data_IF_114464195064
#
_entry.id   IF_114464195064
#
_cell.length_a   1.000
_cell.length_b   1.000
_cell.length_c   1.000
_cell.angle_alpha   90.00
_cell.angle_beta   90.00
_cell.angle_gamma   90.00
#
_symmetry.space_group_name_H-M   'P 1'
#
loop_
_entity.id
_entity.type
_entity.pdbx_description
1 polymer ?
#
# COMPACT_ATOMS: atom_id res chain seq x y z
N UNK A 1 9.80 -22.02 23.22
CA UNK A 1 8.99 -21.39 22.41
C UNK A 1 8.17 -20.70 23.74
N UNK A 2 7.75 -19.28 23.95
CA UNK A 2 7.43 -18.71 24.75
C UNK A 2 6.00 -18.67 25.09
N UNK A 3 5.77 -18.86 23.54
CA UNK A 3 4.19 -18.35 23.49
C UNK A 3 3.83 -17.12 23.36
N UNK A 4 5.08 -15.75 23.05
CA UNK A 4 4.19 -14.34 23.85
C UNK A 4 4.35 -13.80 22.27
N UNK A 5 3.57 -12.77 22.03
CA UNK A 5 3.93 -11.89 21.26
C UNK A 5 3.84 -10.58 21.03
N UNK A 6 4.62 -9.46 20.64
CA UNK A 6 4.31 -8.16 20.81
C UNK A 6 3.39 -7.37 19.89
N UNK A 7 2.64 -6.64 19.99
CA UNK A 7 1.81 -5.89 18.74
C UNK A 7 2.73 -4.56 18.74
N UNK A 8 3.33 -4.03 17.82
CA UNK A 8 4.12 -2.97 17.68
C UNK A 8 3.33 -1.13 16.78
N UNK A 9 2.87 -0.24 17.82
CA UNK A 9 2.07 0.60 16.99
C UNK A 9 3.56 2.07 17.24
N UNK A 10 2.81 3.16 16.58
CA UNK A 10 3.46 4.48 16.69
C UNK A 10 2.00 4.96 17.59
N UNK A 11 2.72 5.77 18.52
CA UNK A 11 2.00 6.88 19.78
C UNK A 11 1.23 7.72 18.94
N UNK A 12 0.14 8.36 19.30
CA UNK A 12 -0.80 8.67 18.71
C UNK A 12 -1.34 8.82 17.01
N UNK A 13 -1.90 9.63 16.27
CA UNK A 13 -2.81 9.12 15.32
C UNK A 13 -4.26 9.04 15.42
N UNK A 14 -4.48 9.41 13.58
CA UNK A 14 -5.85 9.43 13.77
C UNK A 14 -6.71 8.18 13.96
N UNK A 15 -6.27 6.93 13.74
CA UNK A 15 -6.25 5.60 13.76
C UNK A 15 -6.49 4.86 15.20
N UNK A 16 -6.46 5.83 16.05
CA UNK A 16 -6.68 5.90 17.96
C UNK A 16 -7.93 5.73 18.29
N UNK A 17 -8.15 4.55 19.13
CA UNK A 17 -9.56 4.85 20.17
C UNK A 17 -8.97 5.71 21.70
N UNK A 18 -9.88 5.94 22.22
CA UNK A 18 -9.67 6.84 23.56
C UNK A 18 -9.03 6.53 24.42
N UNK A 19 -8.89 5.17 24.16
CA UNK A 19 -7.57 4.68 25.32
C UNK A 19 -6.16 4.52 24.77
N UNK A 20 -5.79 5.02 23.49
CA UNK A 20 -4.69 5.15 22.85
C UNK A 20 -4.30 4.03 21.81
N UNK A 21 -5.22 3.09 21.96
CA UNK A 21 -4.23 2.02 21.07
C UNK A 21 -5.45 2.44 19.34
N UNK A 22 -4.97 1.55 18.73
CA UNK A 22 -5.90 1.03 17.57
C UNK A 22 -7.00 0.42 17.60
N UNK A 23 -7.97 0.99 17.27
CA UNK A 23 -9.26 0.10 17.97
C UNK A 23 -9.02 -1.23 17.32
N UNK A 24 -8.37 -1.78 16.19
CA UNK A 24 -8.50 -3.24 16.01
C UNK A 24 -7.73 -4.40 17.01
N UNK A 25 -6.44 -3.71 17.86
CA UNK A 25 -5.04 -3.78 17.76
C UNK A 25 -5.97 -4.59 19.92
N UNK A 26 -6.13 -4.20 20.44
CA UNK A 26 -7.07 -4.40 21.41
C UNK A 26 -7.61 -6.29 21.22
N UNK A 27 -8.77 -6.32 20.28
CA UNK A 27 -9.36 -7.38 20.21
C UNK A 27 -8.07 -7.91 19.91
N UNK A 28 -7.13 -8.19 18.98
CA UNK A 28 -6.26 -9.21 18.82
C UNK A 28 -5.18 -9.97 19.61
N UNK A 29 -4.60 -8.50 20.51
CA UNK A 29 -4.39 -8.88 21.81
C UNK A 29 -5.06 -9.93 22.81
N UNK A 30 -6.64 -9.73 23.07
CA UNK A 30 -7.54 -10.55 23.50
C UNK A 30 -7.78 -11.77 23.08
N UNK A 31 -7.73 -11.76 21.84
CA UNK A 31 -8.28 -12.93 20.64
C UNK A 31 -6.54 -14.13 21.37
N UNK A 32 -5.14 -13.47 21.35
CA UNK A 32 -3.89 -14.32 21.84
C UNK A 32 -4.13 -15.10 23.16
N UNK A 33 -4.78 -13.98 24.21
CA UNK A 33 -4.44 -14.46 25.55
C UNK A 33 -5.67 -15.52 25.68
N UNK A 34 -7.01 -15.11 24.73
CA UNK A 34 -7.79 -16.39 25.21
C UNK A 34 -7.48 -18.13 24.20
N UNK A 35 -6.62 -17.71 23.82
CA UNK A 35 -5.44 -19.15 23.28
C UNK A 35 -4.58 -19.63 24.26
N UNK A 36 -3.93 -19.06 25.49
CA UNK A 36 -3.22 -18.88 26.17
C UNK A 36 -2.13 -18.66 26.06
N UNK A 37 -1.45 -17.62 25.33
CA UNK A 37 -0.80 -16.73 24.15
C UNK A 37 -0.77 -15.35 25.48
N UNK A 38 0.64 -15.26 25.59
CA UNK A 38 0.53 -13.93 26.00
C UNK A 38 1.00 -12.82 24.88
N UNK A 39 0.05 -11.55 24.90
CA UNK A 39 0.19 -10.53 23.74
C UNK A 39 0.39 -9.63 24.89
N UNK A 40 1.17 -8.22 24.01
CA UNK A 40 1.80 -7.13 25.57
C UNK A 40 1.60 -6.02 23.61
N UNK A 41 1.61 -4.48 24.00
CA UNK A 41 1.56 -3.79 22.90
C UNK A 41 2.56 -2.59 23.46
N UNK A 42 3.68 -2.54 22.34
CA UNK A 42 4.81 -1.52 22.69
C UNK A 42 4.62 -0.09 21.83
N UNK A 43 4.54 0.94 22.37
CA UNK A 43 4.34 2.04 21.23
C UNK A 43 5.96 2.65 21.10
N UNK A 44 6.14 3.10 19.75
CA UNK A 44 7.16 3.87 19.11
C UNK A 44 6.79 5.29 19.20
N UNK A 45 7.68 6.27 19.12
CA UNK A 45 7.74 7.36 19.13
C UNK A 45 8.73 7.91 18.28
N UNK A 46 8.70 8.80 17.49
CA UNK A 46 10.37 9.22 17.04
C UNK A 46 11.32 9.74 17.97
N UNK A 47 11.32 10.15 18.96
CA UNK A 47 12.66 10.68 20.04
C UNK A 47 12.56 9.57 20.64
N UNK A 48 11.65 8.29 20.97
CA UNK A 48 12.30 7.04 21.16
C UNK A 48 13.02 6.14 19.76
N UNK A 49 13.21 6.38 18.80
CA UNK A 49 13.70 5.92 17.53
C UNK A 49 14.85 6.65 17.91
N UNK A 50 14.88 8.03 18.11
CA UNK A 50 16.25 9.20 18.09
C UNK A 50 16.91 8.31 18.70
N UNK A 51 16.67 8.26 20.12
CA UNK A 51 17.24 8.09 21.37
C UNK A 51 18.05 6.32 21.23
N UNK A 52 19.00 6.17 20.96
CA UNK A 52 20.02 4.84 21.19
C UNK A 52 19.65 3.90 22.08
N UNK A 53 19.89 4.43 23.35
CA UNK A 53 19.56 3.73 24.70
C UNK A 53 18.31 3.35 24.82
N UNK A 54 17.22 4.00 24.45
CA UNK A 54 15.79 3.53 24.86
C UNK A 54 14.95 2.29 23.55
N UNK A 55 15.96 2.59 22.32
CA UNK A 55 15.58 1.88 21.24
C UNK A 55 16.22 0.47 21.54
N UNK A 56 17.25 0.69 21.89
CA UNK A 56 18.27 -0.41 22.38
C UNK A 56 17.37 -1.39 23.52
N UNK A 57 16.90 -0.58 24.51
CA UNK A 57 15.95 -1.12 25.34
C UNK A 57 14.85 -2.11 24.80
N UNK A 58 13.92 -1.53 24.07
CA UNK A 58 12.64 -1.80 23.35
C UNK A 58 13.32 -2.95 22.53
N UNK A 59 14.54 -3.07 21.93
CA UNK A 59 14.95 -4.32 21.52
C UNK A 59 15.12 -5.49 22.12
N UNK A 60 16.25 -5.11 23.55
CA UNK A 60 16.47 -6.17 24.34
C UNK A 60 15.40 -6.82 25.00
N UNK A 61 14.46 -5.93 24.84
CA UNK A 61 12.55 -6.17 25.78
C UNK A 61 12.42 -7.48 25.21
N UNK A 62 11.68 -6.67 23.79
CA UNK A 62 11.38 -7.89 22.97
C UNK A 62 12.05 -8.93 22.98
N UNK A 63 13.22 -8.90 22.17
CA UNK A 63 13.75 -10.46 22.13
C UNK A 63 14.04 -11.23 23.22
N UNK A 64 13.95 -10.88 24.07
CA UNK A 64 13.84 -11.72 25.76
C UNK A 64 12.32 -11.95 25.50
N UNK A 65 11.51 -11.35 25.52
CA UNK A 65 10.45 -11.88 26.26
C UNK A 65 9.39 -12.67 25.28
N UNK A 66 9.46 -12.00 23.65
CA UNK A 66 8.29 -12.77 22.79
C UNK A 66 8.96 -13.40 21.49
N UNK A 67 8.48 -14.12 21.17
CA UNK A 67 8.43 -15.17 19.89
C UNK A 67 8.42 -14.75 17.97
N UNK A 68 7.46 -13.33 18.38
CA UNK A 68 7.44 -12.83 17.40
C UNK A 68 6.70 -11.30 17.86
N UNK A 69 6.38 -10.42 16.19
CA UNK A 69 5.89 -9.43 16.72
C UNK A 69 4.79 -9.01 15.58
N UNK A 70 3.63 -8.15 15.85
CA UNK A 70 3.09 -7.83 14.64
C UNK A 70 3.22 -6.08 14.59
N UNK A 71 3.50 -5.74 13.60
CA UNK A 71 3.53 -4.55 12.97
C UNK A 71 2.31 -3.74 12.85
N UNK A 72 1.35 -2.55 13.55
CA UNK A 72 0.64 -2.01 13.22
C UNK A 72 0.26 -0.38 13.26
N UNK A 73 2.00 -0.03 12.65
CA UNK A 73 2.61 1.60 12.45
C UNK A 73 2.30 1.75 11.13
N UNK A 74 1.06 2.58 10.76
CA UNK A 74 0.90 3.17 9.13
C UNK A 74 2.10 3.85 8.57
N UNK A 75 2.41 3.77 7.34
CA UNK A 75 3.38 4.94 6.41
C UNK A 75 3.13 5.96 7.05
N UNK A 76 4.52 6.95 7.31
CA UNK A 76 4.34 8.41 7.81
C UNK A 76 3.74 8.40 9.15
N UNK A 77 3.56 7.32 10.17
CA UNK A 77 2.76 8.15 11.51
C UNK A 77 4.36 8.04 11.92
N UNK A 78 5.64 7.45 11.36
CA UNK A 78 7.02 7.91 12.11
C UNK A 78 7.95 8.57 11.23
N UNK A 79 8.49 9.72 11.91
CA UNK A 79 9.68 10.01 10.65
C UNK A 79 10.93 9.47 10.61
N UNK A 80 10.94 8.75 11.57
CA UNK A 80 12.24 8.26 11.87
C UNK A 80 11.42 6.60 10.86
N UNK A 81 11.12 6.44 10.25
CA UNK A 81 10.42 4.93 9.77
C UNK A 81 11.86 3.98 9.46
N UNK A 82 12.86 4.45 9.03
CA UNK A 82 14.08 3.72 8.70
C UNK A 82 14.35 3.16 9.95
N UNK A 83 14.75 3.70 10.96
CA UNK A 83 15.41 3.32 12.74
C UNK A 83 14.09 2.28 13.11
N UNK A 84 13.00 2.40 12.41
CA UNK A 84 11.83 1.27 13.14
C UNK A 84 11.92 0.29 12.43
N UNK A 85 11.96 0.10 11.47
CA UNK A 85 12.61 -0.69 10.12
C UNK A 85 13.57 -1.54 10.48
N UNK A 86 15.02 -1.00 10.87
CA UNK A 86 16.16 -1.33 11.38
C UNK A 86 15.94 -2.65 12.83
N UNK A 87 15.12 -1.52 13.79
CA UNK A 87 14.69 -2.47 14.86
C UNK A 87 14.25 -3.63 14.46
N UNK A 88 13.17 -4.11 13.05
CA UNK A 88 12.61 -4.75 13.38
C UNK A 88 13.48 -6.01 12.25
N UNK A 89 14.04 -5.76 11.93
CA UNK A 89 15.29 -5.95 11.24
C UNK A 89 16.27 -7.12 11.88
N UNK A 90 16.21 -6.51 13.14
CA UNK A 90 17.35 -6.75 13.97
C UNK A 90 16.60 -7.93 15.28
N UNK A 91 15.27 -7.66 15.08
CA UNK A 91 13.81 -8.68 15.75
C UNK A 91 14.08 -9.87 15.18
N UNK A 92 14.22 -9.82 13.47
CA UNK A 92 14.03 -11.00 13.11
C UNK A 92 15.24 -11.78 13.05
N UNK A 93 16.31 -10.75 12.47
CA UNK A 93 18.04 -11.82 12.92
C UNK A 93 17.90 -12.42 14.35
N UNK A 94 17.17 -12.29 15.04
CA UNK A 94 17.70 -12.47 16.62
C UNK A 94 16.35 -13.73 16.42
N UNK A 95 15.82 -14.23 15.62
CA UNK A 95 14.74 -15.37 15.61
C UNK A 95 13.48 -15.11 16.11
N UNK A 96 12.88 -13.99 15.90
CA UNK A 96 11.80 -13.35 16.38
C UNK A 96 10.77 -13.48 14.75
N UNK A 97 10.00 -14.21 15.00
CA UNK A 97 8.61 -14.11 13.63
C UNK A 97 8.08 -12.44 13.06
N UNK A 98 8.26 -12.01 12.29
CA UNK A 98 8.19 -10.62 12.30
C UNK A 98 6.69 -10.96 10.93
N UNK A 99 5.65 -10.26 11.42
CA UNK A 99 4.42 -10.16 10.89
C UNK A 99 4.08 -8.67 10.49
N UNK A 100 4.29 -8.02 9.36
CA UNK A 100 5.22 -8.91 8.43
C UNK A 100 6.64 -8.24 8.74
N UNK A 101 7.60 -9.10 8.26
CA UNK A 101 9.25 -9.29 8.05
C UNK A 101 9.03 -7.39 7.32
N UNK A 102 9.85 -6.16 7.76
CA UNK A 102 10.08 -5.43 7.73
C UNK A 102 10.55 -4.85 5.93
N UNK A 103 10.77 -5.71 5.46
CA UNK A 103 11.15 -6.01 4.10
C UNK A 103 9.83 -6.24 2.99
N UNK A 104 9.33 -7.27 3.44
CA UNK A 104 7.82 -7.33 3.33
C UNK A 104 6.55 -6.40 3.52
N UNK A 105 6.77 -5.52 4.50
CA UNK A 105 6.49 -4.12 4.73
C UNK A 105 6.60 -3.31 3.45
N UNK A 106 8.23 -2.78 3.01
CA UNK A 106 8.43 -2.32 2.17
C UNK A 106 7.64 -2.90 0.71
N UNK A 107 7.96 -4.23 0.56
CA UNK A 107 7.46 -4.67 -0.89
C UNK A 107 6.14 -4.40 -1.34
N UNK A 108 5.19 -4.96 -0.18
CA UNK A 108 3.42 -4.72 -0.46
C UNK A 108 3.35 -3.30 0.15
N UNK A 109 3.84 -2.93 0.92
CA UNK A 109 3.32 -1.43 1.32
C UNK A 109 3.30 -0.31 0.72
N UNK A 110 4.28 -0.25 -0.34
CA UNK A 110 4.63 1.07 -0.93
C UNK A 110 4.41 0.01 -2.48
N UNK A 111 3.77 1.47 -3.18
CA UNK A 111 3.44 1.34 -5.02
C UNK A 111 4.20 1.52 -5.89
N UNK A 112 5.66 0.95 -5.20
CA UNK A 112 6.29 0.52 -6.31
C UNK A 112 5.94 -1.29 -6.66
N UNK A 113 5.68 -1.64 -5.84
CA UNK A 113 5.38 -3.00 -6.16
C UNK A 113 4.27 -3.59 -7.39
N UNK A 114 3.27 -2.06 -7.53
CA UNK A 114 2.76 -1.96 -9.18
C UNK A 114 4.24 -2.03 -10.10
N UNK A 115 4.86 -1.28 -10.05
CA UNK A 115 6.01 -1.51 -11.04
C UNK A 115 7.00 -2.42 -11.34
N UNK A 116 7.00 -3.37 -10.15
CA UNK A 116 7.35 -4.81 -10.19
C UNK A 116 6.64 -6.02 -10.75
N UNK A 117 5.34 -5.68 -10.57
CA UNK A 117 4.49 -6.36 -11.54
C UNK A 117 4.14 -5.93 -12.62
N UNK A 118 4.01 -5.09 -12.95
CA UNK A 118 3.93 -4.68 -14.64
C UNK A 118 4.19 -5.53 -15.70
N UNK A 119 4.81 -6.60 -15.49
CA UNK A 119 4.57 -8.22 -17.00
C UNK A 119 3.83 -9.09 -16.30
N UNK A 120 3.16 -9.01 -15.50
CA UNK A 120 2.05 -9.94 -14.81
C UNK A 120 0.67 -9.16 -15.91
N UNK A 121 -0.45 -10.08 -15.15
CA UNK A 121 -2.08 -10.19 -15.56
C UNK A 121 -2.08 -8.96 -14.73
N UNK A 122 -1.40 -8.82 -13.50
CA UNK A 122 -2.22 -7.84 -12.56
C UNK A 122 -1.99 -6.54 -12.70
N UNK A 123 -0.95 -5.95 -13.68
CA UNK A 123 -1.16 -4.41 -13.73
C UNK A 123 -0.80 -4.00 -15.60
N UNK A 124 -0.81 -3.22 -15.71
CA UNK A 124 -0.81 -2.36 -17.22
C UNK A 124 0.89 -2.55 -17.81
N UNK A 125 0.96 -3.01 -18.63
CA UNK A 125 2.05 -3.42 -18.96
C UNK A 125 3.43 -2.14 -19.37
N UNK A 126 2.19 -1.25 -19.61
CA UNK A 126 2.70 0.47 -19.41
C UNK A 126 3.16 1.48 -17.97
N UNK A 127 3.22 0.66 -17.20
CA UNK A 127 3.33 0.90 -15.77
C UNK A 127 4.92 1.24 -15.21
N UNK A 128 5.13 2.89 -15.46
CA UNK A 128 6.21 2.98 -15.22
C UNK A 128 6.70 3.52 -13.78
N UNK A 129 8.01 3.21 -13.49
CA UNK A 129 8.35 3.78 -12.18
C UNK A 129 9.59 5.40 -12.03
N UNK A 130 9.17 6.35 -11.65
CA UNK A 130 10.30 7.45 -11.51
C UNK A 130 10.94 7.63 -10.76
N UNK A 131 12.64 7.96 -10.99
CA UNK A 131 13.67 8.27 -9.70
C UNK A 131 14.16 9.29 -9.90
N UNK A 132 14.84 10.29 -8.97
CA UNK A 132 16.16 10.43 -9.37
C UNK A 132 17.01 9.76 -9.33
N UNK A 133 18.01 10.05 -9.82
CA UNK A 133 19.80 9.14 -10.24
C UNK A 133 20.12 8.84 -8.46
N UNK A 134 20.24 9.10 -7.51
CA UNK A 134 20.71 8.67 -6.47
C UNK A 134 19.73 7.63 -5.78
N UNK A 135 18.40 7.59 -5.60
CA UNK A 135 17.92 7.07 -5.09
C UNK A 135 17.28 5.63 -6.26
N UNK A 136 17.52 6.29 -7.41
CA UNK A 136 17.63 4.79 -8.56
C UNK A 136 19.16 3.96 -8.23
N UNK A 137 20.35 4.69 -7.69
CA UNK A 137 21.37 3.77 -7.47
C UNK A 137 21.39 3.46 -5.99
N UNK A 138 20.81 3.55 -4.90
CA UNK A 138 20.48 3.57 -3.62
C UNK A 138 20.01 1.48 -3.84
N UNK A 139 18.63 2.04 -4.61
CA UNK A 139 17.51 0.80 -4.84
C UNK A 139 18.27 -0.27 -5.66
N UNK A 140 19.45 -0.17 -6.62
CA UNK A 140 20.12 -0.93 -7.44
C UNK A 140 18.65 -0.73 -9.05
N UNK A 141 18.74 0.50 -9.23
CA UNK A 141 18.02 0.58 -10.84
C UNK A 141 19.05 0.99 -11.07
N UNK A 142 18.95 1.10 -12.59
CA UNK A 142 19.95 1.45 -13.68
C UNK A 142 19.20 3.09 -14.22
N UNK A 143 19.45 4.05 -13.75
CA UNK A 143 19.21 5.45 -14.44
C UNK A 143 20.14 5.50 -15.43
N UNK A 144 18.95 6.76 -16.21
CA UNK A 144 20.10 7.43 -17.28
C UNK A 144 18.78 8.17 -18.35
N UNK A 145 19.80 9.75 -18.08
CA UNK A 145 19.27 10.74 -18.76
C UNK A 145 18.78 10.17 -19.86
N UNK A 146 16.98 10.86 -20.10
CA UNK A 146 15.90 10.44 -21.05
C UNK A 146 15.75 8.91 -21.15
N UNK A 147 16.45 7.95 -20.23
CA UNK A 147 15.94 6.77 -19.69
C UNK A 147 14.43 6.73 -19.88
N UNK A 148 14.36 5.22 -19.20
CA UNK A 148 12.82 4.99 -18.69
C UNK A 148 12.47 5.81 -17.50
N UNK A 149 13.00 5.73 -16.47
CA UNK A 149 13.02 6.19 -15.20
C UNK A 149 13.14 7.73 -14.90
N UNK A 150 13.40 8.37 -16.21
CA UNK A 150 13.83 10.13 -16.10
C UNK A 150 12.13 10.48 -16.18
N UNK A 151 11.19 11.68 -15.78
CA UNK A 151 10.05 11.60 -15.03
C UNK A 151 10.43 13.30 -16.40
N UNK A 152 11.52 13.36 -16.49
CA UNK A 152 11.09 14.96 -17.23
C UNK A 152 10.62 14.89 -18.69
N UNK A 153 11.37 13.34 -19.50
CA UNK A 153 11.50 12.72 -20.18
C UNK A 153 10.05 12.01 -20.78
N UNK A 154 9.86 11.39 -19.71
CA UNK A 154 9.07 10.29 -20.43
C UNK A 154 7.58 10.33 -19.71
N UNK A 155 7.41 11.60 -18.97
CA UNK A 155 5.66 12.06 -18.33
C UNK A 155 5.30 12.21 -19.51
N UNK A 156 5.76 13.25 -20.37
CA UNK A 156 5.32 14.02 -21.63
C UNK A 156 5.09 13.07 -22.38
N UNK A 157 5.69 12.01 -22.72
CA UNK A 157 5.52 10.82 -23.73
C UNK A 157 4.30 9.88 -23.34
N UNK A 158 4.06 9.44 -22.09
CA UNK A 158 3.14 8.32 -21.96
C UNK A 158 1.50 9.27 -21.80
N UNK A 159 1.60 10.77 -21.30
CA UNK A 159 0.41 11.37 -21.56
C UNK A 159 0.05 11.80 -22.77
N UNK A 160 1.15 11.72 -23.57
CA UNK A 160 0.99 12.00 -24.90
C UNK A 160 -0.08 10.55 -25.30
N UNK A 161 -0.38 9.79 -24.54
CA UNK A 161 -0.60 8.39 -25.42
C UNK A 161 -2.36 8.35 -24.89
N UNK A 162 -2.73 9.18 -23.59
CA UNK A 162 -3.88 9.10 -23.27
C UNK A 162 -3.72 9.55 -21.39
N UNK A 163 -4.82 9.61 -20.66
CA UNK A 163 -4.78 9.98 -19.40
C UNK A 163 -3.77 9.33 -18.64
N UNK A 164 -3.51 9.93 -17.46
CA UNK A 164 -2.22 8.96 -16.22
C UNK A 164 -2.81 9.23 -15.24
N UNK A 165 -2.10 8.24 -14.43
CA UNK A 165 -2.40 8.09 -12.60
C UNK A 165 -1.28 8.39 -12.16
N UNK A 166 -0.81 9.73 -11.67
CA UNK A 166 0.49 9.32 -11.19
C UNK A 166 0.60 9.31 -9.22
N UNK A 167 1.30 8.45 -9.24
CA UNK A 167 1.18 7.93 -7.15
C UNK A 167 2.94 8.18 -6.78
N UNK A 168 2.46 8.91 -5.69
CA UNK A 168 3.79 8.85 -4.75
C UNK A 168 3.85 7.29 -4.33
N UNK A 169 5.26 7.17 -4.20
CA UNK A 169 5.22 5.93 -3.81
C UNK A 169 5.20 5.33 -2.36
N UNK A 170 5.14 6.59 -1.13
CA UNK A 170 4.48 6.56 0.19
C UNK A 170 3.27 7.21 0.52
N UNK A 171 2.32 7.35 0.89
CA UNK A 171 1.54 8.27 0.86
C UNK A 171 0.17 7.61 1.36
N UNK A 172 -0.55 8.11 1.75
CA UNK A 172 -2.24 7.33 2.14
C UNK A 172 -3.21 8.22 2.17
N UNK A 173 -4.24 7.76 1.85
CA UNK A 173 -5.84 8.66 1.74
C UNK A 173 -5.90 9.63 0.54
N UNK A 174 -4.85 9.03 -0.38
CA UNK A 174 -5.11 9.32 -1.73
C UNK A 174 -4.18 10.83 -1.76
N UNK A 175 -3.40 11.42 -0.96
CA UNK A 175 -2.24 12.44 -1.43
C UNK A 175 -1.31 11.78 -2.16
N UNK A 176 -0.95 12.76 -2.60
CA UNK A 176 0.02 13.31 -3.97
C UNK A 176 -0.45 11.73 -5.35
N UNK A 177 -2.06 11.46 -5.05
CA UNK A 177 -2.38 10.67 -6.35
C UNK A 177 -3.05 11.37 -7.28
N UNK A 178 -2.19 11.50 -8.56
CA UNK A 178 -3.09 12.57 -9.28
C UNK A 178 -3.38 12.17 -10.57
N UNK A 179 -5.08 11.85 -11.01
CA UNK A 179 -5.17 12.25 -12.22
C UNK A 179 -5.08 13.17 -13.13
N UNK A 180 -4.28 12.89 -14.55
CA UNK A 180 -3.78 14.15 -15.19
C UNK A 180 -4.17 13.91 -16.46
N UNK A 181 -4.99 14.58 -17.36
CA UNK A 181 -5.49 14.89 -18.78
C UNK A 181 -5.41 15.66 -19.33
N UNK A 182 -5.04 15.77 -20.83
CA UNK A 182 -5.35 16.77 -21.52
C UNK A 182 -6.49 17.63 -21.59
N UNK A 183 -6.50 19.02 -21.76
CA UNK A 183 -7.77 19.96 -21.96
C UNK A 183 -8.35 19.52 -22.80
N UNK A 184 -7.78 19.64 -24.21
CA UNK A 184 -7.96 19.35 -25.58
C UNK A 184 -7.57 17.53 -25.63
N UNK A 185 -9.01 16.88 -24.98
CA UNK A 185 -8.43 15.38 -25.33
C UNK A 185 -8.67 14.56 -26.64
N UNK A 186 -8.48 15.48 -27.88
CA UNK A 186 -8.81 14.96 -28.88
C UNK A 186 -7.06 15.34 -29.19
N UNK A 187 -6.23 15.86 -28.57
CA UNK A 187 -4.64 16.16 -28.79
C UNK A 187 -4.26 14.27 -28.67
N UNK A 188 -4.54 13.44 -28.02
CA UNK A 188 -3.83 12.21 -27.52
C UNK A 188 -3.99 11.45 -29.12
N UNK A 189 -2.41 11.04 -29.00
CA UNK A 189 -1.86 10.16 -30.08
C UNK A 189 -2.24 10.89 -31.03
N UNK A 190 -1.69 12.36 -31.13
CA UNK A 190 -1.12 13.12 -32.30
C UNK A 190 0.38 13.66 -32.53
N UNK A 191 0.80 13.55 -31.36
CA UNK A 191 2.10 13.50 -31.21
C UNK A 191 3.04 12.53 -30.05
N UNK A 192 4.30 12.13 -30.29
CA UNK A 192 5.13 11.24 -29.40
C UNK A 192 5.03 12.11 -27.88
N UNK A 193 5.86 12.97 -28.09
CA UNK A 193 6.13 14.03 -26.71
C UNK A 193 5.30 15.44 -27.04
N UNK A 194 4.66 15.81 -25.63
CA UNK A 194 3.78 16.66 -25.63
C UNK A 194 4.71 17.87 -25.02
N UNK A 195 4.76 19.15 -25.74
CA UNK A 195 5.23 20.25 -25.32
C UNK A 195 4.74 20.59 -23.51
N UNK A 196 5.90 21.50 -22.93
CA UNK A 196 5.47 21.49 -21.57
C UNK A 196 4.76 22.78 -21.02
N UNK A 197 4.38 23.60 -22.43
CA UNK A 197 3.41 24.66 -22.14
C UNK A 197 1.95 23.86 -22.46
N UNK A 198 1.94 22.48 -22.57
CA UNK A 198 0.51 21.90 -23.22
C UNK A 198 -0.33 22.15 -21.93
N UNK A 199 -1.76 22.13 -21.72
CA UNK A 199 -2.43 22.27 -20.99
C UNK A 199 -3.21 21.46 -20.21
N UNK A 200 -3.31 21.17 -19.59
CA UNK A 200 -3.22 19.92 -18.52
C UNK A 200 -4.62 20.13 -17.65
N UNK A 201 -5.09 19.40 -16.79
CA UNK A 201 -6.04 19.10 -15.94
C UNK A 201 -5.80 18.00 -14.74
N UNK A 202 -5.55 18.43 -13.72
CA UNK A 202 -4.73 18.02 -12.73
C UNK A 202 -5.93 17.68 -11.78
N UNK A 203 -6.31 16.36 -11.46
CA UNK A 203 -7.20 15.99 -10.13
C UNK A 203 -6.47 15.35 -8.71
N UNK A 204 -6.12 15.59 -7.85
CA UNK A 204 -6.17 14.86 -6.85
C UNK A 204 -7.01 13.72 -5.99
N UNK A 205 -6.55 12.68 -5.92
CA UNK A 205 -7.75 11.55 -4.94
C UNK A 205 -7.90 11.94 -3.82
N UNK A 206 -6.91 12.66 -3.34
CA UNK A 206 -7.05 12.99 -1.89
C UNK A 206 -9.20 13.65 -1.80
N UNK A 207 -9.66 14.59 -2.27
CA UNK A 207 -10.47 15.45 -1.99
C UNK A 207 -11.54 15.47 -3.42
N UNK A 208 -10.57 15.16 -4.85
CA UNK A 208 -11.26 15.19 -5.93
C UNK A 208 -11.14 16.68 -6.41
N UNK A 209 -10.46 17.99 -6.15
CA UNK A 209 -10.10 18.51 -6.22
C UNK A 209 -9.56 18.85 -7.68
N UNK A 210 -9.84 19.83 -8.77
CA UNK A 210 -9.08 19.90 -9.89
C UNK A 210 -8.40 21.03 -10.28
N UNK A 211 -7.54 21.18 -10.47
CA UNK A 211 -6.80 22.10 -11.11
C UNK A 211 -6.23 22.38 -12.69
N UNK A 212 -6.45 23.47 -13.32
CA UNK A 212 -5.94 23.51 -14.80
C UNK A 212 -4.31 24.29 -14.81
N UNK A 213 -2.83 23.90 -15.31
CA UNK A 213 -2.15 24.11 -15.40
C UNK A 213 -1.40 23.78 -16.53
N UNK A 214 -0.45 24.38 -16.40
CA UNK A 214 0.75 23.44 -17.79
C UNK A 214 1.40 22.67 -17.33
N UNK A 215 1.84 21.77 -18.40
CA UNK A 215 2.10 20.40 -18.41
C UNK A 215 4.03 20.65 -17.43
N UNK A 216 4.72 21.14 -17.45
CA UNK A 216 5.96 22.15 -16.67
C UNK A 216 5.85 22.15 -15.62
N UNK A 217 5.06 23.17 -15.58
CA UNK A 217 4.95 24.02 -14.01
C UNK A 217 4.04 22.32 -12.95
N UNK A 218 3.27 21.53 -13.41
CA UNK A 218 3.10 20.38 -12.98
C UNK A 218 4.16 19.31 -12.59
N UNK A 219 4.75 19.45 -13.81
CA UNK A 219 6.14 18.49 -13.71
C UNK A 219 6.93 18.49 -12.64
N UNK A 220 7.05 20.39 -12.53
CA UNK A 220 8.20 20.66 -11.73
C UNK A 220 7.65 20.41 -10.27
N UNK A 221 6.59 20.61 -9.92
CA UNK A 221 5.66 20.53 -8.68
C UNK A 221 5.74 19.18 -7.86
N UNK A 222 5.46 18.09 -9.08
CA UNK A 222 5.65 17.14 -8.77
C UNK A 222 7.11 16.27 -8.50
N UNK A 223 7.71 17.25 -8.74
CA UNK A 223 9.55 16.54 -8.22
C UNK A 223 9.77 16.60 -6.49
N UNK A 224 8.47 17.12 -5.74
CA UNK A 224 8.72 17.18 -4.25
C UNK A 224 8.47 15.39 -4.24
N UNK A 225 8.02 14.78 -4.85
CA UNK A 225 7.79 13.34 -4.82
C UNK A 225 9.02 12.40 -4.77
N UNK A 226 9.99 12.88 -5.54
CA UNK A 226 10.93 11.94 -6.29
C UNK A 226 11.53 12.03 -4.96
N UNK A 227 11.86 13.37 -4.21
CA UNK A 227 12.95 13.55 -3.38
C UNK A 227 12.90 12.57 -1.68
N UNK A 228 14.81 12.35 -1.55
CA UNK A 228 14.04 12.00 -0.44
C UNK A 228 14.55 10.29 -0.60
N UNK A 229 14.55 9.12 0.58
CA UNK A 229 14.67 7.89 0.73
C UNK A 229 13.01 7.52 0.39
N UNK A 230 13.31 6.68 -0.32
CA UNK A 230 11.80 5.86 -1.20
C UNK A 230 11.22 7.10 -2.15
N UNK A 231 11.42 8.04 -2.83
CA UNK A 231 11.08 9.06 -3.38
C UNK A 231 11.43 8.50 -4.86
N UNK A 232 9.45 7.80 -5.57
CA UNK A 232 9.21 8.14 -6.66
C UNK A 232 8.12 8.10 -7.04
N UNK A 233 8.18 8.45 -8.31
CA UNK A 233 6.07 8.69 -8.81
C UNK A 233 6.06 7.51 -9.73
N UNK A 234 5.19 6.11 -9.35
CA UNK A 234 4.03 5.46 -10.15
C UNK A 234 3.63 6.10 -11.30
N UNK A 235 3.51 6.07 -12.36
CA UNK A 235 2.79 6.09 -14.17
C UNK A 235 2.28 4.94 -13.99
N UNK A 236 0.87 5.55 -14.07
CA UNK A 236 0.03 4.25 -14.59
C UNK A 236 -1.12 4.94 -15.55
N UNK A 237 -1.66 4.01 -16.39
CA UNK A 237 -2.91 4.35 -17.88
C UNK A 237 -3.93 4.32 -16.69
N UNK A 238 -4.90 5.80 -16.99
CA UNK A 238 -6.29 6.13 -15.62
C UNK A 238 -7.25 5.15 -16.37
N UNK A 239 -7.77 4.32 -15.48
CA UNK A 239 -8.89 3.34 -16.29
C UNK A 239 -10.43 3.68 -15.80
N UNK A 240 -10.56 4.09 -16.37
CA UNK A 240 -12.36 5.04 -16.94
C UNK A 240 -13.39 3.91 -16.03
N UNK A 241 -13.44 2.93 -15.96
CA UNK A 241 -14.27 2.13 -15.43
C UNK A 241 -14.27 1.94 -13.07
N UNK A 242 -13.32 2.64 -13.12
CA UNK A 242 -13.06 3.39 -11.77
C UNK A 242 -14.09 3.94 -10.80
N UNK A 243 -15.12 4.19 -11.93
CA UNK A 243 -16.87 4.82 -11.83
C UNK A 243 -17.58 3.32 -11.24
N UNK A 244 -17.03 2.45 -11.58
CA UNK A 244 -18.00 1.01 -11.00
C UNK A 244 -17.77 1.02 -9.73
N UNK A 245 -16.56 1.26 -9.38
CA UNK A 245 -15.83 1.25 -8.13
C UNK A 245 -14.76 0.49 -8.15
N UNK A 246 -14.04 0.49 -6.86
CA UNK A 246 -12.93 -0.34 -6.38
C UNK A 246 -12.93 -1.05 -6.06
N UNK A 247 -12.52 -2.82 -5.95
CA UNK A 247 -12.65 -3.55 -5.38
C UNK A 247 -11.48 -3.49 -4.17
N UNK A 248 -11.43 -3.70 -3.02
CA UNK A 248 -10.81 -3.93 -1.99
C UNK A 248 -11.28 -5.71 -1.39
N UNK A 249 -9.98 -6.41 -1.37
CA UNK A 249 -9.73 -7.57 -0.84
C UNK A 249 -9.38 -7.30 0.57
N UNK A 250 -9.98 -7.77 1.40
CA UNK A 250 -8.95 -7.95 2.93
C UNK A 250 -8.30 -9.34 2.91
N UNK A 251 -7.49 -10.07 3.26
CA UNK A 251 -7.18 -10.85 2.99
C UNK A 251 -5.88 -10.79 4.67
N UNK A 252 -6.39 -12.20 5.46
CA UNK A 252 -5.46 -13.10 6.77
C UNK A 252 -4.39 -14.00 5.62
N UNK A 253 -2.93 -13.08 5.80
CA UNK A 253 -2.45 -14.03 5.32
C UNK A 253 -2.88 -14.50 3.77
N UNK A 254 -3.20 -15.86 3.35
CA UNK A 254 -3.87 -16.38 2.06
C UNK A 254 -4.95 -16.11 2.09
N UNK A 255 -6.19 -16.41 3.08
CA UNK A 255 -7.34 -15.54 3.30
C UNK A 255 -7.84 -14.85 2.94
N UNK A 256 -9.17 -15.10 2.17
CA UNK A 256 -10.26 -13.76 1.75
C UNK A 256 -11.05 -13.72 2.69
N UNK A 257 -10.93 -12.53 3.69
CA UNK A 257 -12.37 -12.44 4.61
C UNK A 257 -13.56 -11.84 4.00
N UNK A 258 -13.13 -10.52 3.58
CA UNK A 258 -14.39 -9.88 3.41
C UNK A 258 -14.16 -9.19 1.63
N UNK A 259 -14.98 -8.21 1.17
CA UNK A 259 -14.39 -7.71 0.35
C UNK A 259 -15.53 -6.71 0.52
N UNK A 260 -14.51 -5.41 -0.08
CA UNK A 260 -15.22 -3.75 -0.43
C UNK A 260 -15.52 -3.83 -1.52
N UNK A 261 -16.35 -2.98 -1.75
CA UNK A 261 -17.00 -2.53 -3.19
C UNK A 261 -17.06 -0.95 -2.92
N UNK A 262 -16.16 -0.01 -3.09
CA UNK A 262 -15.95 0.76 -2.85
C UNK A 262 -16.33 2.05 -3.94
N UNK A 263 -16.94 3.00 -4.36
CA UNK A 263 -17.68 3.65 -5.18
C UNK A 263 -17.38 5.17 -5.03
N UNK A 264 -16.61 5.95 -5.62
CA UNK A 264 -16.39 7.11 -5.78
C UNK A 264 -17.46 7.60 -5.84
N UNK A 265 -17.76 9.03 -5.51
CA UNK A 265 -18.68 10.35 -5.23
C UNK A 265 -19.42 10.35 -6.44
N UNK A 266 -20.65 10.64 -6.57
CA UNK A 266 -21.41 10.63 -8.19
C UNK A 266 -21.06 12.13 -8.66
N UNK A 267 -20.47 12.24 -9.80
CA UNK A 267 -20.60 13.85 -10.47
C UNK A 267 -19.30 14.12 -10.40
N UNK A 268 -19.27 14.98 -11.50
CA UNK A 268 -18.29 15.75 -11.67
C UNK A 268 -17.00 14.90 -12.48
N UNK A 269 -15.00 14.96 -12.05
CA UNK A 269 -14.24 14.77 -12.27
C UNK A 269 -13.99 13.26 -11.05
N UNK A 270 -14.65 13.71 -10.55
CA UNK A 270 -14.60 12.29 -9.43
C UNK A 270 -14.19 10.59 -9.61
N UNK A 271 -12.81 10.77 -9.01
CA UNK A 271 -11.98 8.95 -9.12
C UNK A 271 -11.68 8.45 -7.99
N UNK A 272 -11.86 9.30 -7.26
CA UNK A 272 -11.39 8.26 -5.91
C UNK A 272 -12.34 7.66 -5.30
N UNK A 273 -11.70 6.43 -4.71
CA UNK A 273 -12.45 5.40 -4.11
C UNK A 273 -12.45 5.67 -2.28
N UNK A 274 -11.75 6.80 -1.70
CA UNK A 274 -11.45 7.16 -0.55
C UNK A 274 -12.79 7.67 0.35
N UNK A 275 -12.84 7.28 1.46
CA UNK A 275 -13.98 7.80 2.28
C UNK A 275 -13.69 9.26 2.33
N UNK A 276 -12.80 9.84 2.28
CA UNK A 276 -12.59 11.18 2.51
C UNK A 276 -12.90 12.21 1.40
N UNK A 277 -12.95 11.51 0.17
CA UNK A 277 -13.54 11.97 -1.49
C UNK A 277 -14.76 11.74 -1.66
N UNK A 278 -15.90 10.81 -0.44
CA UNK A 278 -17.28 10.93 -0.27
C UNK A 278 -17.77 9.78 -1.02
N UNK A 279 -16.82 8.69 -1.04
CA UNK A 279 -16.99 6.93 -1.49
C UNK A 279 -17.95 6.41 -0.66
N UNK A 280 -18.91 5.39 -1.83
CA UNK A 280 -19.75 4.37 -0.95
C UNK A 280 -18.84 3.61 -0.81
N UNK A 281 -19.25 2.74 0.66
CA UNK A 281 -18.33 1.53 0.47
C UNK A 281 -19.89 0.31 0.71
N UNK A 282 -19.83 -0.77 0.30
CA UNK A 282 -20.34 -1.96 0.62
C UNK A 282 -19.86 -2.81 0.91
N UNK A 283 -19.67 -3.79 1.86
CA UNK A 283 -19.01 -5.31 2.31
C UNK A 283 -19.78 -6.30 1.59
N UNK A 284 -18.94 -7.05 1.05
CA UNK A 284 -19.56 -8.52 0.51
C UNK A 284 -18.66 -9.63 0.98
N UNK A 285 -19.62 -10.64 0.79
CA UNK A 285 -18.57 -12.07 1.61
C UNK A 285 -17.84 -12.32 0.39
N UNK A 286 -16.73 -13.10 0.37
CA UNK A 286 -16.14 -13.54 -0.74
C UNK A 286 -16.60 -14.52 -1.98
N UNK A 287 -17.55 -15.39 -1.61
CA UNK A 287 -18.51 -15.99 -1.98
C UNK A 287 -18.99 -15.18 -3.47
N UNK A 288 -19.19 -13.77 -3.38
CA UNK A 288 -19.81 -12.84 -4.14
C UNK A 288 -19.04 -12.19 -5.16
N UNK A 289 -18.04 -12.79 -4.90
CA UNK A 289 -16.58 -12.23 -5.51
C UNK A 289 -15.79 -13.54 -5.97
N UNK A 290 -15.98 -14.77 -6.09
CA UNK A 290 -15.33 -16.34 -6.46
C UNK A 290 -14.58 -15.82 -7.30
N UNK A 291 -14.76 -15.71 -8.77
CA UNK A 291 -14.48 -15.33 -9.92
C UNK A 291 -12.80 -14.59 -9.85
N UNK A 292 -13.48 -13.28 -9.26
CA UNK A 292 -11.61 -12.34 -8.83
C UNK A 292 -11.01 -13.01 -7.63
N UNK A 293 -11.69 -13.72 -6.77
CA UNK A 293 -10.72 -14.67 -5.87
C UNK A 293 -9.89 -15.47 -6.30
N UNK A 294 -10.19 -16.56 -7.11
CA UNK A 294 -9.98 -17.45 -7.23
C UNK A 294 -8.79 -17.02 -8.41
N UNK A 295 -8.74 -16.41 -9.46
CA UNK A 295 -7.71 -15.42 -10.16
C UNK A 295 -6.66 -14.63 -9.00
N UNK A 296 -6.77 -14.19 -8.33
CA UNK A 296 -6.24 -13.64 -7.60
C UNK A 296 -5.52 -14.19 -6.83
N UNK A 297 -6.18 -15.09 -5.73
CA UNK A 297 -5.54 -16.54 -5.27
C UNK A 297 -4.07 -16.85 -5.95
N UNK A 298 -4.64 -17.53 -7.23
CA UNK A 298 -3.37 -18.06 -8.56
C UNK A 298 -2.65 -17.13 -8.85
N UNK A 299 -2.65 -16.12 -8.71
CA UNK A 299 -1.41 -15.12 -8.72
C UNK A 299 -0.80 -14.58 -7.54
N UNK A 300 -0.39 -15.09 -6.34
CA UNK A 300 -0.19 -15.18 -5.17
C UNK A 300 1.30 -15.57 -5.26
N UNK A 301 1.50 -16.81 -5.99
CA UNK A 301 2.93 -16.92 -6.13
C UNK A 301 3.99 -16.33 -6.73
N UNK A 302 3.28 -15.79 -7.84
CA UNK A 302 3.96 -14.46 -8.79
C UNK A 302 4.22 -13.41 -8.17
N UNK A 303 3.35 -12.92 -7.32
CA UNK A 303 3.11 -11.72 -6.58
C UNK A 303 4.60 -11.91 -5.66
N UNK A 304 4.50 -12.98 -4.88
CA UNK A 304 5.74 -13.45 -4.22
C UNK A 304 7.20 -13.28 -4.66
N UNK A 305 7.19 -13.92 -5.74
CA UNK A 305 8.44 -13.94 -6.50
C UNK A 305 9.01 -12.73 -6.87
N UNK A 306 7.92 -11.76 -7.29
CA UNK A 306 8.53 -10.60 -7.65
C UNK A 306 8.99 -9.26 -6.77
N UNK A 307 7.97 -9.73 -5.35
CA UNK A 307 7.69 -8.76 -4.47
C UNK A 307 9.19 -9.15 -3.27
N UNK A 308 10.52 -9.96 -3.11
CA UNK A 308 10.89 -10.35 -2.89
C UNK A 308 10.96 -11.81 -1.84
N UNK A 309 10.15 -12.70 -2.36
CA UNK A 309 10.22 -14.14 -1.68
C UNK A 309 9.61 -14.00 -0.34
N UNK A 310 9.11 -13.11 0.36
CA UNK A 310 8.68 -12.65 1.46
C UNK A 310 7.79 -13.55 1.90
N UNK A 311 7.12 -14.17 3.09
CA UNK A 311 6.27 -14.29 3.44
C UNK A 311 4.86 -13.36 3.22
N UNK A 312 3.61 -13.68 2.46
CA UNK A 312 2.37 -12.57 3.06
C UNK A 312 2.33 -11.94 4.22
N UNK A 313 1.87 -11.11 4.17
CA UNK A 313 1.48 -10.10 5.28
C UNK A 313 0.10 -10.86 6.07
N UNK A 314 0.44 -10.72 7.29
CA UNK A 314 -0.99 -11.08 8.30
C UNK A 314 -2.30 -10.43 7.95
N UNK A 315 -2.00 -9.39 7.67
CA UNK A 315 -3.25 -8.79 7.06
C UNK A 315 -3.04 -7.63 6.08
N UNK A 316 -3.63 -7.84 5.39
CA UNK A 316 -3.26 -7.21 3.89
C UNK A 316 -4.34 -6.53 2.87
N UNK A 317 -4.65 -5.78 2.21
CA UNK A 317 -5.44 -5.48 1.47
C UNK A 317 -5.02 -5.96 -0.33
N UNK A 318 -5.21 -6.09 -1.49
CA UNK A 318 -5.33 -5.84 -2.57
C UNK A 318 -6.47 -4.60 -3.07
N UNK A 319 -6.41 -3.96 -3.83
CA UNK A 319 -7.62 -3.12 -4.35
C UNK A 319 -6.98 -2.81 -5.89
N UNK A 320 -8.46 -3.60 -6.31
CA UNK A 320 -8.92 -3.51 -7.85
C UNK A 320 -9.56 -2.69 -8.77
N UNK A 321 -9.38 -2.02 -9.55
CA UNK A 321 -10.11 -1.51 -10.33
C UNK A 321 -10.40 -2.40 -11.62
N UNK A 322 -11.92 -2.36 -12.25
CA UNK A 322 -12.43 -3.00 -13.41
C UNK A 322 -11.86 -2.45 -14.84
N UNK A 323 -11.77 -3.55 -15.66
CA UNK A 323 -11.24 -2.30 -16.90
C UNK A 323 -11.69 -3.89 -17.73
N UNK A 324 -11.48 -3.50 -19.36
CA UNK A 324 -11.88 -3.92 -20.34
C UNK A 324 -10.87 -4.71 -21.05
N UNK A 325 -10.59 -5.95 -21.07
CA UNK A 325 -9.78 -6.98 -22.17
C UNK A 325 -9.91 -6.44 -23.83
N UNK A 326 -9.22 -7.07 -24.11
CA UNK A 326 -9.00 -6.90 -25.91
C UNK A 326 -10.27 -7.19 -26.75
N UNK A 327 -10.90 -8.49 -25.76
CA UNK A 327 -12.06 -8.91 -26.63
C UNK A 327 -13.62 -8.65 -26.40
N UNK A 328 -13.48 -7.24 -25.05
CA UNK A 328 -14.31 -6.79 -24.03
C UNK A 328 -14.94 -7.52 -23.21
N UNK A 329 -14.35 -8.60 -22.43
CA UNK A 329 -14.67 -9.34 -21.14
C UNK A 329 -14.00 -8.23 -20.20
N UNK A 330 -14.60 -8.02 -19.10
CA UNK A 330 -14.17 -7.89 -18.01
C UNK A 330 -12.85 -8.64 -17.16
N UNK A 331 -12.19 -7.31 -16.93
CA UNK A 331 -10.91 -7.49 -16.28
C UNK A 331 -10.49 -6.93 -15.47
N UNK A 332 -9.89 -7.66 -14.29
CA UNK A 332 -9.25 -6.66 -13.25
C UNK A 332 -7.45 -6.30 -13.06
N UNK A 333 -7.73 -4.98 -12.65
CA UNK A 333 -5.81 -4.31 -12.28
C UNK A 333 -5.91 -3.57 -11.10
N UNK A 334 -4.98 -4.42 -10.79
CA UNK A 334 -4.03 -3.90 -9.01
C UNK A 334 -3.98 -2.84 -9.33
N UNK A 335 -4.65 -2.51 -8.33
CA UNK A 335 -4.39 -0.50 -8.15
C UNK A 335 -3.32 -0.23 -7.08
N UNK A 336 -3.25 -1.03 -5.97
CA UNK A 336 -2.76 -0.99 -4.51
C UNK A 336 -2.47 -2.29 -3.85
N UNK A 337 -1.40 -2.52 -3.01
CA UNK A 337 -1.60 -3.39 -2.10
C UNK A 337 -1.53 -2.61 -0.44
N UNK A 338 -1.90 -2.69 0.19
CA UNK A 338 -1.80 -2.45 1.94
C UNK A 338 -1.36 -3.32 2.61
N UNK A 339 -0.46 -3.60 3.29
CA UNK A 339 0.20 -4.72 4.51
C UNK A 339 0.30 -3.65 5.62
N UNK A 340 0.04 -4.64 6.58
CA UNK A 340 0.32 -4.69 7.86
C UNK A 340 -0.44 -2.98 8.87
N UNK A 341 -1.04 -2.37 8.53
CA UNK A 341 -1.53 -1.06 8.98
C UNK A 341 -3.28 -1.14 8.36
N UNK A 342 -3.39 -2.09 8.20
CA UNK A 342 -4.92 -2.30 7.26
C UNK A 342 -6.10 -2.53 8.78
N UNK A 343 -6.46 -1.48 8.92
CA UNK A 343 -7.75 -1.53 9.44
C UNK A 343 -8.87 -2.65 8.95
N UNK A 344 -10.03 -2.77 10.23
CA UNK A 344 -10.87 -4.04 10.10
C UNK A 344 -11.83 -3.56 11.27
N UNK A 345 -11.98 -2.39 11.51
CA UNK A 345 -12.86 -2.00 12.66
C UNK A 345 -14.33 -1.80 11.70
N UNK A 346 -14.45 -2.02 10.79
CA UNK A 346 -15.86 -1.64 9.52
C UNK A 346 -16.09 -2.76 8.89
N UNK A 347 -17.26 -3.48 8.90
CA UNK A 347 -18.22 -3.46 9.52
C UNK A 347 -17.66 -4.15 10.76
N UNK A 348 -18.67 -2.94 12.33
CA UNK A 348 -17.98 -3.56 13.47
C UNK A 348 -18.45 -4.77 13.96
N UNK A 349 -19.58 -5.66 13.53
CA UNK A 349 -19.89 -7.09 13.70
C UNK A 349 -18.74 -7.90 13.04
N UNK A 350 -17.86 -7.66 12.26
CA UNK A 350 -16.92 -8.88 11.77
C UNK A 350 -15.44 -8.15 12.41
N UNK A 351 -15.73 -7.39 13.51
CA UNK A 351 -13.94 -7.16 14.09
C UNK A 351 -13.84 -8.20 14.79
N UNK A 352 -14.56 -8.44 16.22
CA UNK A 352 -14.40 -10.01 16.52
C UNK A 352 -13.97 -11.01 16.01
N UNK A 353 -14.55 -11.18 15.21
CA UNK A 353 -14.54 -12.71 14.14
C UNK A 353 -13.30 -12.51 13.50
N UNK A 354 -12.97 -11.10 12.83
CA UNK A 354 -11.26 -11.28 12.17
C UNK A 354 -10.65 -11.21 13.24
N UNK A 355 -10.40 -10.47 14.69
CA UNK A 355 -9.31 -10.67 15.79
C UNK A 355 -9.53 -12.42 15.83
N UNK A 356 -10.18 -12.99 16.08
CA UNK A 356 -10.42 -14.26 16.32
C UNK A 356 -9.19 -15.45 15.11
N UNK A 357 -9.62 -15.09 13.95
CA UNK A 357 -8.88 -15.48 12.63
C UNK A 357 -7.53 -15.15 12.72
N UNK A 358 -7.17 -13.87 12.97
CA UNK A 358 -5.98 -13.22 13.53
C UNK A 358 -5.09 -13.92 14.17
N UNK A 359 -5.52 -14.25 15.38
CA UNK A 359 -5.18 -14.41 16.51
C UNK A 359 -4.81 -16.42 16.14
N UNK A 360 -5.32 -17.20 15.11
CA UNK A 360 -5.37 -18.43 14.48
C UNK A 360 -4.43 -18.03 13.51
N UNK A 361 -3.99 -17.52 12.81
CA UNK A 361 -3.12 -17.18 12.20
C UNK A 361 -1.78 -17.26 12.97
N UNK A 362 -1.70 -16.23 13.37
CA UNK A 362 0.03 -15.77 14.32
C UNK A 362 -0.02 -16.74 15.09
N UNK A 363 -0.66 -17.61 15.64
CA UNK A 363 -0.20 -19.15 16.54
C UNK A 363 0.13 -19.93 15.01
N UNK A 364 -0.22 -20.44 14.18
CA UNK A 364 -0.17 -21.31 13.04
C UNK A 364 1.39 -20.59 12.72
N UNK A 365 1.79 -19.27 12.15
CA UNK A 365 2.74 -18.67 11.59
C UNK A 365 3.70 -19.18 12.45
N UNK A 366 3.61 -18.67 13.95
CA UNK A 366 4.61 -18.81 14.79
C UNK A 366 5.37 -20.27 15.08
N UNK A 367 4.24 -20.78 15.59
CA UNK A 367 4.46 -22.30 15.42
C UNK A 367 5.20 -23.30 14.60
N UNK A 368 4.96 -22.86 12.88
CA UNK A 368 5.61 -23.10 11.77
C UNK A 368 6.70 -22.73 11.80
N UNK A 369 7.44 -21.51 11.89
CA UNK A 369 8.41 -20.82 11.73
C UNK A 369 9.50 -21.77 13.13
N UNK A 370 9.10 -22.33 14.33
CA UNK A 370 9.88 -22.72 15.80
C UNK A 370 9.92 -24.45 15.18
N UNK A 371 9.35 -24.58 14.53
CA UNK A 371 9.58 -26.07 13.87
C UNK A 371 10.68 -26.08 12.76
#
# INVERSE_FOLDING_TARGET
MKKSIVFFEAKGGSDKGPDGYRKDTMPMVNALKAKGWNAEVIFFTDDILRNESERNKIYEEAKAKFDGYVSRVNPGNLKEEKLYFDVLRKLCDAGLVGMPHPDAMIGYGAKDALTKLRNTELVPTDTLAYYEPNEAARIGVKWEAGGEHDFKKNFPKTLAKGERVLKQNRGSTGEGIWRVRLEDASAYGKVDLLPLDTKIICTEAKDNHSENRQLGEFMDFCEVYLKGDNGMLVDMTFLPRIKEGEIRILMLYKTPVYVVHKKPAEGGDAFSATLFSGAKYRYDEPKDWQSLIDWFLAQLPEIRSKLGNYDLPLIWTADFILDTDKNGADKYVLGEINCSCVGFTSPAEFMEKIALMVGDNIVEIVEGAKK
#
